data_IF_860946843880
#
_entry.id   IF_860946843880
#
_cell.length_a   1.000
_cell.length_b   1.000
_cell.length_c   1.000
_cell.angle_alpha   90.00
_cell.angle_beta   90.00
_cell.angle_gamma   90.00
#
_symmetry.space_group_name_H-M   'P 1'
#
loop_
_entity.id
_entity.type
_entity.pdbx_description
1 polymer ?
#
# COMPACT_ATOMS: atom_id res chain seq x y z
N UNK A 1 -30.91 -30.81 18.49
CA UNK A 1 -30.43 -29.51 19.16
C UNK A 1 -28.85 -29.59 18.06
N UNK A 2 -29.46 -28.10 17.31
CA UNK A 2 -28.45 -27.77 16.34
C UNK A 2 -28.10 -25.99 16.63
N UNK A 3 -26.97 -25.81 17.17
CA UNK A 3 -26.55 -24.61 17.28
C UNK A 3 -25.82 -23.90 16.09
N UNK A 4 -26.48 -23.43 15.09
CA UNK A 4 -25.50 -22.76 14.17
C UNK A 4 -25.02 -21.67 14.28
N UNK A 5 -24.06 -21.55 15.44
CA UNK A 5 -23.11 -20.35 15.51
C UNK A 5 -22.43 -19.52 14.08
N UNK A 6 -23.28 -18.26 13.78
CA UNK A 6 -23.04 -17.88 13.43
C UNK A 6 -21.91 -16.50 13.68
N UNK A 7 -20.88 -17.04 13.40
CA UNK A 7 -19.79 -15.82 14.77
C UNK A 7 -19.30 -14.70 13.26
N UNK A 8 -19.78 -13.94 13.27
CA UNK A 8 -19.41 -12.17 13.04
C UNK A 8 -18.25 -12.50 12.28
N UNK A 9 -18.84 -11.87 11.17
CA UNK A 9 -17.77 -10.89 10.22
C UNK A 9 -16.94 -9.48 10.43
N UNK A 10 -17.03 -9.17 12.16
CA UNK A 10 -16.65 -7.96 12.32
C UNK A 10 -15.76 -7.37 12.52
N UNK A 11 -14.95 -8.01 12.24
CA UNK A 11 -13.44 -8.01 12.15
C UNK A 11 -12.45 -6.57 10.92
N UNK A 12 -13.87 -6.84 10.26
CA UNK A 12 -13.69 -6.25 8.58
C UNK A 12 -14.46 -4.81 8.47
N UNK A 13 -14.99 -4.69 9.58
CA UNK A 13 -16.30 -3.71 10.05
C UNK A 13 -16.14 -1.98 10.74
N UNK A 14 -14.61 -2.02 11.24
CA UNK A 14 -14.24 -1.03 12.03
C UNK A 14 -14.23 0.11 10.80
N UNK A 15 -15.29 1.13 11.05
CA UNK A 15 -15.17 2.48 10.30
C UNK A 15 -13.92 3.32 10.48
N UNK A 16 -13.03 3.59 9.24
CA UNK A 16 -11.86 4.42 9.62
C UNK A 16 -13.14 6.15 10.43
N UNK A 17 -12.96 5.55 11.39
CA UNK A 17 -12.90 6.57 12.02
C UNK A 17 -11.89 7.82 12.15
N UNK A 18 -12.37 9.00 10.92
CA UNK A 18 -11.50 9.69 10.96
C UNK A 18 -10.93 10.70 12.06
N UNK A 19 -9.79 10.87 12.97
CA UNK A 19 -9.58 11.89 13.74
C UNK A 19 -9.41 12.93 13.19
N UNK A 20 -9.98 14.10 13.91
CA UNK A 20 -10.43 15.37 13.56
C UNK A 20 -9.04 15.73 13.23
N UNK A 21 -8.45 15.71 12.33
CA UNK A 21 -7.39 16.75 11.50
C UNK A 21 -7.37 17.85 11.46
N UNK A 22 -7.04 18.71 11.33
CA UNK A 22 -7.51 20.38 11.28
C UNK A 22 -7.47 20.03 9.61
N UNK A 23 -8.61 20.38 9.00
CA UNK A 23 -8.79 20.68 8.01
C UNK A 23 -8.22 21.52 7.07
N UNK A 24 -7.22 22.45 7.31
CA UNK A 24 -6.45 22.98 6.83
C UNK A 24 -5.48 21.89 6.39
N UNK A 25 -5.22 20.76 6.29
CA UNK A 25 -4.09 20.26 6.09
C UNK A 25 -4.65 18.85 5.45
N UNK A 26 -5.96 19.21 5.31
CA UNK A 26 -6.36 18.03 4.70
C UNK A 26 -6.57 18.03 3.17
N UNK A 27 -6.00 18.90 2.07
CA UNK A 27 -5.33 18.91 0.94
C UNK A 27 -4.42 17.66 0.49
N UNK A 28 -5.10 16.57 0.42
CA UNK A 28 -5.07 15.59 -0.79
C UNK A 28 -3.38 14.12 -0.02
N UNK A 29 -3.21 14.61 0.76
CA UNK A 29 -2.48 13.77 1.30
C UNK A 29 -3.07 11.96 1.31
N UNK A 30 -2.67 11.08 1.13
CA UNK A 30 -2.67 9.74 1.01
C UNK A 30 -2.37 9.40 2.55
N UNK A 31 -3.13 8.70 3.48
CA UNK A 31 -3.53 8.47 4.73
C UNK A 31 -3.81 6.98 4.86
N UNK A 32 -3.13 6.04 4.96
CA UNK A 32 -2.91 4.63 5.35
C UNK A 32 -2.68 4.49 6.75
N UNK A 33 -3.96 4.12 7.29
CA UNK A 33 -3.97 3.06 8.20
C UNK A 33 -3.16 1.70 8.50
N UNK A 34 -2.91 1.88 9.49
CA UNK A 34 -1.60 0.53 10.20
C UNK A 34 -2.09 0.13 11.28
N UNK A 35 -2.26 -1.39 11.61
CA UNK A 35 -2.51 -1.60 13.16
C UNK A 35 -1.75 -3.00 13.39
N UNK A 36 -1.77 -3.44 14.30
CA UNK A 36 -1.36 -4.82 15.17
C UNK A 36 -2.14 -5.51 16.57
N UNK A 37 -2.84 -6.48 15.95
CA UNK A 37 -3.59 -7.27 16.76
C UNK A 37 -2.88 -8.57 16.71
N UNK A 38 -2.15 -8.75 17.85
CA UNK A 38 -1.00 -9.56 18.51
C UNK A 38 -2.26 -11.05 18.29
N UNK A 39 -1.77 -12.24 17.40
CA UNK A 39 -2.14 -13.49 16.74
C UNK A 39 -3.83 -13.22 15.76
N UNK A 40 -4.29 -11.71 15.69
CA UNK A 40 -5.44 -11.93 15.30
C UNK A 40 -5.37 -11.09 13.34
N UNK A 41 -4.51 -10.28 13.21
CA UNK A 41 -4.11 -9.42 12.43
C UNK A 41 -3.44 -8.17 12.53
N UNK A 42 -2.16 -7.71 10.88
CA UNK A 42 -1.36 -6.83 11.04
C UNK A 42 -1.72 -6.41 9.75
N UNK A 43 -1.45 -5.07 9.78
CA UNK A 43 -1.34 -4.21 8.37
C UNK A 43 0.00 -3.36 9.03
N UNK A 44 0.56 -2.91 7.95
CA UNK A 44 2.15 -2.89 8.17
C UNK A 44 2.74 -2.31 6.65
N UNK A 45 3.46 -1.37 6.53
CA UNK A 45 4.13 -1.17 5.35
C UNK A 45 5.43 -1.75 5.21
N UNK A 46 5.95 -2.60 3.82
CA UNK A 46 6.82 -2.81 3.76
C UNK A 46 8.32 -1.94 3.03
N UNK A 47 7.64 -0.91 2.72
CA UNK A 47 8.41 0.08 1.79
C UNK A 47 7.46 1.40 1.50
N UNK A 48 8.12 2.55 1.32
CA UNK A 48 7.22 4.03 1.30
C UNK A 48 7.90 4.93 2.37
N UNK A 49 8.18 6.25 2.58
CA UNK A 49 8.47 7.42 3.43
C UNK A 49 7.39 7.90 3.92
N UNK A 50 6.14 8.20 4.61
CA UNK A 50 5.94 8.86 5.38
C UNK A 50 6.25 10.27 5.55
N UNK A 51 5.79 10.82 4.80
CA UNK A 51 6.29 12.50 5.57
C UNK A 51 5.89 12.96 7.23
N UNK A 52 4.85 12.08 7.55
CA UNK A 52 4.31 11.70 9.01
C UNK A 52 3.66 10.84 9.59
N UNK A 53 3.61 10.41 11.00
CA UNK A 53 2.98 9.36 11.33
C UNK A 53 2.46 9.56 12.74
N UNK A 54 0.98 9.04 12.37
CA UNK A 54 0.22 9.84 13.76
C UNK A 54 -0.25 8.33 14.35
N UNK A 55 0.16 8.37 15.96
CA UNK A 55 -0.39 7.29 16.56
C UNK A 55 -2.18 7.47 16.95
N UNK A 56 -2.88 6.44 16.43
CA UNK A 56 -4.49 6.71 17.08
C UNK A 56 -4.32 6.34 18.64
N UNK A 57 -4.13 5.38 18.59
CA UNK A 57 -4.12 4.50 19.76
C UNK A 57 -2.86 3.20 19.78
N UNK A 58 -2.71 2.37 21.05
CA UNK A 58 -1.18 1.40 21.21
C UNK A 58 -1.26 0.75 19.79
N UNK A 59 -2.04 0.13 19.37
CA UNK A 59 -2.44 -0.97 18.34
C UNK A 59 -1.96 -0.11 16.69
N UNK A 60 -2.57 1.10 16.34
CA UNK A 60 -2.76 1.71 15.43
C UNK A 60 -2.42 2.82 15.28
N UNK A 61 -2.07 3.44 13.89
CA UNK A 61 -1.20 4.52 13.74
C UNK A 61 -1.61 4.54 12.10
N UNK A 62 -1.75 6.15 11.71
CA UNK A 62 -1.59 6.90 10.35
C UNK A 62 -0.32 7.25 9.92
N UNK A 63 -0.04 6.46 8.90
CA UNK A 63 0.98 7.23 7.71
C UNK A 63 0.31 7.83 6.93
N UNK A 64 1.04 9.22 6.62
CA UNK A 64 0.50 10.21 5.34
C UNK A 64 1.87 10.61 4.25
N UNK A 65 1.46 10.55 3.31
CA UNK A 65 2.25 10.40 2.34
C UNK A 65 2.01 11.91 1.54
N UNK A 66 2.45 12.19 0.62
CA UNK A 66 2.53 13.41 -0.10
C UNK A 66 1.55 13.29 -1.68
N UNK A 67 0.97 13.77 -2.43
CA UNK A 67 0.68 13.19 -3.20
C UNK A 67 2.01 12.91 -4.43
N UNK A 68 1.53 11.72 -5.12
CA UNK A 68 2.53 10.97 -6.06
C UNK A 68 3.52 10.04 -5.43
N UNK A 69 3.19 9.62 -4.49
CA UNK A 69 4.33 9.19 -3.27
C UNK A 69 3.57 7.36 -3.44
N UNK A 70 4.91 6.68 -3.35
CA UNK A 70 4.21 5.10 -3.71
C UNK A 70 4.75 4.20 -2.44
N UNK A 71 3.89 3.69 -1.82
CA UNK A 71 4.17 2.46 -0.54
C UNK A 71 3.66 1.09 -1.03
N UNK A 72 4.35 0.26 -0.50
CA UNK A 72 3.84 -1.03 -0.37
C UNK A 72 3.31 -1.18 0.78
N UNK A 73 1.66 -1.41 1.13
CA UNK A 73 0.99 -2.18 1.97
C UNK A 73 0.88 -3.51 2.44
N UNK A 74 1.14 -4.37 3.35
CA UNK A 74 1.01 -5.27 3.85
C UNK A 74 -0.19 -5.74 4.75
N UNK A 75 -1.26 -6.64 4.73
CA UNK A 75 -1.72 -6.70 5.56
C UNK A 75 -2.25 -8.74 5.67
N UNK A 76 -1.96 -9.17 6.56
CA UNK A 76 -2.68 -10.31 7.22
C UNK A 76 -4.07 -10.15 8.22
N UNK A 77 -4.83 -11.32 8.18
CA UNK A 77 -5.97 -11.59 8.90
C UNK A 77 -5.84 -13.21 9.38
N UNK A 78 -6.11 -13.29 10.49
CA UNK A 78 -5.79 -14.81 11.13
C UNK A 78 -7.43 -14.74 12.00
N UNK A 79 -7.94 -16.32 11.78
CA UNK A 79 -9.12 -16.51 12.98
C UNK A 79 -8.04 -17.64 13.79
N UNK A 80 -9.18 -18.76 14.80
CA UNK A 80 -8.40 -19.29 15.64
C UNK A 80 -7.65 -20.57 15.17
N UNK A 81 -7.70 -20.83 13.71
CA UNK A 81 -7.51 -22.00 13.04
C UNK A 81 -6.09 -22.29 12.14
N UNK A 82 -5.81 -20.53 12.01
CA UNK A 82 -4.76 -19.91 11.11
C UNK A 82 -5.15 -18.61 10.07
N UNK A 83 -4.35 -18.32 9.60
CA UNK A 83 -4.57 -16.80 8.58
C UNK A 83 -5.19 -16.95 7.74
N UNK A 84 -6.38 -16.56 7.42
CA UNK A 84 -7.53 -16.53 6.66
C UNK A 84 -7.59 -15.92 5.45
N UNK A 85 -6.61 -14.50 5.32
CA UNK A 85 -6.39 -13.45 4.39
C UNK A 85 -5.32 -13.17 4.28
N UNK A 86 -4.34 -12.76 3.22
CA UNK A 86 -3.51 -12.52 3.16
C UNK A 86 -3.69 -11.39 2.00
N UNK A 87 -2.73 -10.00 2.01
CA UNK A 87 -2.92 -9.34 0.98
C UNK A 87 -1.81 -8.11 0.86
N UNK A 88 -1.07 -8.32 -0.36
CA UNK A 88 0.19 -6.84 -0.31
C UNK A 88 -0.58 -6.20 -1.74
N UNK A 89 -0.42 -4.77 -1.39
CA UNK A 89 -0.92 -3.67 -2.27
C UNK A 89 0.50 -2.56 -2.25
N UNK A 90 0.87 -2.67 -3.74
CA UNK A 90 1.89 -1.48 -3.90
C UNK A 90 0.39 -0.23 -4.43
N UNK A 91 0.65 1.24 -3.55
CA UNK A 91 -0.41 1.99 -3.81
C UNK A 91 0.43 3.40 -3.90
N UNK A 92 0.07 4.37 -4.81
CA UNK A 92 0.39 5.59 -5.14
C UNK A 92 -0.73 6.53 -4.62
N UNK A 93 -0.58 7.53 -4.16
CA UNK A 93 -0.97 8.23 -3.52
C UNK A 93 -1.84 9.60 -4.99
N UNK A 94 -2.77 9.20 -5.14
CA UNK A 94 -3.53 10.39 -6.19
C UNK A 94 -2.89 11.95 -5.81
N UNK A 95 -3.14 12.82 -7.01
CA UNK A 95 -3.12 14.28 -6.92
C UNK A 95 -4.43 14.77 -7.18
N UNK A 96 -4.48 15.82 -6.86
CA UNK A 96 -6.00 16.66 -6.89
C UNK A 96 -7.25 16.52 -8.46
N UNK A 97 -6.29 16.16 -9.39
CA UNK A 97 -7.02 16.15 -10.63
C UNK A 97 -7.00 14.40 -10.43
N UNK A 98 -6.80 13.59 -9.92
CA UNK A 98 -7.11 11.72 -10.43
C UNK A 98 -7.54 11.35 -9.67
N UNK A 99 -8.48 10.14 -10.20
CA UNK A 99 -9.60 9.78 -10.12
C UNK A 99 -8.90 8.28 -8.88
N UNK A 100 -9.36 8.83 -7.54
CA UNK A 100 -8.91 7.31 -6.59
C UNK A 100 -9.39 6.26 -6.87
N UNK A 101 -8.70 4.99 -6.26
CA UNK A 101 -9.36 4.03 -6.26
C UNK A 101 -9.83 3.75 -4.55
N UNK A 102 -11.36 3.36 -4.51
CA UNK A 102 -11.32 3.62 -2.62
C UNK A 102 -10.54 1.94 -2.47
N UNK A 103 -9.82 2.62 -1.47
CA UNK A 103 -9.28 1.19 -0.86
C UNK A 103 -9.40 1.48 0.90
N UNK A 104 -9.81 0.12 1.47
CA UNK A 104 -10.03 0.08 2.85
C UNK A 104 -8.91 0.27 3.73
N UNK A 105 -9.06 1.37 4.86
CA UNK A 105 -8.02 1.87 5.52
C UNK A 105 -6.54 2.85 4.54
N UNK A 106 -7.60 3.08 3.46
CA UNK A 106 -6.54 4.15 2.97
C UNK A 106 -7.80 5.63 2.61
N UNK A 107 -7.26 6.91 3.05
CA UNK A 107 -8.26 7.81 2.63
C UNK A 107 -7.52 8.98 1.63
N UNK A 108 -7.87 9.65 1.02
CA UNK A 108 -9.10 9.45 0.51
C UNK A 108 -9.46 8.70 -0.66
N UNK A 109 -8.02 8.12 -0.95
CA UNK A 109 -7.81 6.67 -1.94
C UNK A 109 -6.69 6.61 -2.41
N UNK A 110 -6.55 5.51 -3.31
CA UNK A 110 -4.76 5.25 -3.63
C UNK A 110 -5.34 4.71 -5.64
N UNK A 111 -4.17 5.18 -6.00
CA UNK A 111 -4.14 4.19 -7.19
C UNK A 111 -3.55 2.85 -7.24
N UNK A 112 -4.09 1.82 -7.59
CA UNK A 112 -3.51 0.53 -7.09
C UNK A 112 -2.66 0.19 -8.16
N UNK A 113 -1.78 0.15 -8.10
CA UNK A 113 -0.30 -0.23 -8.93
C UNK A 113 -0.14 -1.71 -9.16
N UNK A 114 -0.30 -2.24 -8.19
CA UNK A 114 -0.22 -3.63 -7.77
C UNK A 114 -0.78 -4.48 -6.41
N UNK A 115 -1.47 -5.65 -7.07
CA UNK A 115 -2.03 -6.03 -5.88
C UNK A 115 -2.15 -7.64 -5.67
N UNK A 116 -1.93 -8.28 -5.08
CA UNK A 116 -1.40 -9.95 -4.36
C UNK A 116 -2.30 -10.10 -3.70
N UNK A 117 -3.42 -11.34 -4.11
CA UNK A 117 -3.81 -12.18 -2.79
C UNK A 117 -3.93 -13.98 -2.43
N UNK A 118 -3.52 -14.38 -1.41
CA UNK A 118 -3.45 -14.99 -1.01
C UNK A 118 -1.89 -15.90 -0.11
N UNK A 119 -1.85 -16.21 0.87
CA UNK A 119 -0.31 -16.30 1.42
C UNK A 119 0.97 -16.86 0.74
N UNK A 120 0.88 -17.89 -0.05
CA UNK A 120 1.69 -18.20 -1.00
C UNK A 120 2.51 -16.94 -1.53
N UNK A 121 1.42 -16.29 -2.30
CA UNK A 121 1.84 -15.84 -3.68
C UNK A 121 2.64 -13.78 -2.93
N UNK A 122 1.75 -13.76 -1.53
CA UNK A 122 2.23 -12.31 -1.15
C UNK A 122 3.61 -13.03 -0.74
N UNK A 123 3.58 -13.84 0.01
CA UNK A 123 5.24 -14.39 0.69
C UNK A 123 6.17 -14.13 -0.30
N UNK A 124 5.84 -14.49 -1.62
CA UNK A 124 6.83 -14.81 -3.18
C UNK A 124 6.86 -13.60 -3.55
N UNK A 125 5.70 -12.04 -3.04
CA UNK A 125 5.88 -11.79 -3.82
C UNK A 125 6.91 -10.34 -2.94
N UNK A 126 6.86 -10.63 -1.49
CA UNK A 126 8.01 -10.51 -0.04
C UNK A 126 8.97 -10.63 -0.85
N UNK A 127 9.46 -11.65 -0.72
CA UNK A 127 10.98 -12.76 -1.21
C UNK A 127 11.29 -11.82 -2.62
N UNK A 128 10.85 -11.66 -3.45
CA UNK A 128 11.18 -10.96 -4.84
C UNK A 128 11.15 -9.24 -4.14
N UNK A 129 10.72 -8.26 -3.54
CA UNK A 129 10.84 -7.02 -3.43
C UNK A 129 12.18 -6.88 -2.56
N UNK A 130 12.49 -7.83 -1.66
CA UNK A 130 13.78 -8.21 -0.60
C UNK A 130 14.86 -8.13 -1.61
N UNK A 131 14.53 -9.30 -2.51
CA UNK A 131 15.85 -9.26 -3.40
C UNK A 131 16.14 -8.18 -4.00
N UNK A 132 14.82 -7.39 -5.08
CA UNK A 132 14.90 -5.95 -5.50
C UNK A 132 15.86 -4.95 -4.64
N UNK A 133 15.06 -4.97 -3.38
CA UNK A 133 16.04 -3.84 -2.37
C UNK A 133 17.38 -4.61 -1.99
N UNK A 134 17.97 -5.99 -2.06
CA UNK A 134 18.94 -6.27 -1.94
C UNK A 134 19.67 -5.50 -3.12
N UNK A 135 19.35 -5.78 -4.43
CA UNK A 135 20.22 -5.41 -5.49
C UNK A 135 20.37 -3.46 -5.69
N UNK A 136 19.95 -2.89 -4.40
CA UNK A 136 20.35 -1.59 -4.35
C UNK A 136 18.97 -0.35 -5.14
N UNK A 137 17.74 -1.44 -5.35
CA UNK A 137 16.61 -0.82 -5.98
C UNK A 137 15.80 -0.60 -5.01
N UNK A 138 15.83 1.32 -4.98
CA UNK A 138 14.65 2.02 -4.05
C UNK A 138 13.01 1.98 -4.80
N UNK A 139 12.44 1.02 -4.24
CA UNK A 139 11.36 0.73 -4.62
C UNK A 139 10.32 1.57 -4.28
N UNK A 140 10.36 2.62 -3.39
CA UNK A 140 9.35 3.86 -3.10
C UNK A 140 9.51 4.69 -4.85
N UNK A 141 10.44 4.76 -5.57
CA UNK A 141 11.25 5.57 -6.76
C UNK A 141 11.18 4.90 -8.03
N UNK A 142 10.53 3.20 -8.50
CA UNK A 142 10.19 2.27 -9.15
C UNK A 142 8.70 3.26 -9.91
N UNK A 143 9.26 2.93 -11.28
CA UNK A 143 8.08 3.68 -11.84
C UNK A 143 6.53 3.28 -11.53
N UNK A 144 5.42 3.85 -11.27
CA UNK A 144 4.11 2.89 -11.74
C UNK A 144 3.81 2.12 -12.69
N UNK A 145 4.50 2.80 -13.69
CA UNK A 145 4.39 1.99 -15.16
C UNK A 145 4.49 0.53 -15.10
N UNK A 146 6.14 0.60 -14.50
CA UNK A 146 6.43 -0.71 -14.74
C UNK A 146 5.84 -1.37 -13.14
N UNK A 147 5.20 -1.06 -11.82
CA UNK A 147 4.64 -1.91 -11.10
C UNK A 147 2.87 -2.26 -11.40
N UNK A 148 2.53 -1.69 -12.62
CA UNK A 148 1.42 -2.31 -13.48
C UNK A 148 1.83 -3.16 -14.36
N UNK A 149 2.94 -3.55 -15.09
CA UNK A 149 3.06 -4.07 -15.99
C UNK A 149 3.98 -5.81 -15.14
N UNK A 150 4.09 -5.60 -13.97
CA UNK A 150 4.18 -6.98 -13.06
C UNK A 150 3.27 -7.36 -12.41
N UNK A 151 2.22 -6.33 -12.24
CA UNK A 151 0.80 -6.95 -11.62
C UNK A 151 -0.04 -7.76 -12.74
N UNK A 152 0.32 -7.04 -14.02
CA UNK A 152 -0.43 -7.91 -15.15
C UNK A 152 0.17 -9.28 -15.48
N UNK A 153 1.58 -9.25 -15.31
CA UNK A 153 2.16 -10.56 -15.28
C UNK A 153 1.97 -11.39 -14.15
N UNK A 154 2.35 -11.35 -12.94
CA UNK A 154 1.05 -11.70 -12.08
C UNK A 154 -0.33 -12.24 -12.09
N UNK A 155 -0.86 -11.50 -12.79
CA UNK A 155 -2.09 -12.05 -13.36
C UNK A 155 -2.33 -13.03 -14.17
N UNK A 156 -1.41 -12.76 -15.63
CA UNK A 156 -1.21 -13.60 -16.24
C UNK A 156 -0.27 -14.53 -16.25
N UNK A 157 0.40 -14.97 -15.24
CA UNK A 157 0.78 -16.41 -14.23
C UNK A 157 2.21 -16.50 -15.45
N UNK A 158 2.70 -15.03 -15.60
CA UNK A 158 4.09 -15.17 -16.68
C UNK A 158 5.05 -14.48 -15.40
N UNK A 159 6.75 -15.30 -16.46
CA UNK A 159 7.91 -14.85 -15.39
C UNK A 159 7.77 -13.02 -15.19
N UNK A 160 8.42 -12.42 -14.50
CA UNK A 160 8.66 -11.26 -13.43
C UNK A 160 9.90 -10.63 -14.19
N UNK A 161 9.78 -9.63 -15.00
CA UNK A 161 10.47 -8.38 -15.76
C UNK A 161 11.92 -8.34 -14.79
N UNK A 162 12.99 -8.65 -15.16
CA UNK A 162 14.24 -8.19 -14.70
C UNK A 162 14.08 -6.34 -14.65
N UNK A 163 14.24 -5.59 -13.69
CA UNK A 163 14.48 -4.31 -12.91
C UNK A 163 16.04 -4.20 -13.18
N UNK A 164 16.33 -3.03 -13.94
CA UNK A 164 17.74 -2.38 -13.98
C UNK A 164 17.73 -1.02 -13.90
N UNK A 165 18.89 -0.95 -13.09
CA UNK A 165 19.02 0.75 -12.73
C UNK A 165 19.52 1.75 -13.73
N UNK A 166 19.15 1.48 -15.21
CA UNK A 166 19.57 2.20 -16.54
C UNK A 166 17.86 2.90 -16.34
N UNK A 167 16.76 2.18 -16.14
CA UNK A 167 15.51 2.71 -16.02
C UNK A 167 14.68 3.64 -15.21
N UNK A 168 15.80 3.60 -13.79
CA UNK A 168 15.19 4.69 -12.90
C UNK A 168 16.15 5.72 -13.56
N UNK A 169 16.89 6.06 -14.14
CA UNK A 169 17.44 7.66 -14.38
C UNK A 169 16.36 8.27 -15.48
N UNK A 170 15.62 7.34 -16.06
CA UNK A 170 14.35 8.22 -17.00
C UNK A 170 13.32 8.60 -16.28
N UNK A 171 13.11 8.02 -15.50
CA UNK A 171 11.61 8.65 -14.27
C UNK A 171 12.47 9.52 -13.36
N UNK A 172 13.19 9.59 -13.03
CA UNK A 172 13.61 10.17 -11.86
C UNK A 172 13.73 12.09 -12.77
N UNK A 173 14.47 12.32 -14.16
CA UNK A 173 14.03 12.97 -14.86
C UNK A 173 12.90 13.43 -15.27
N UNK A 174 11.88 12.68 -15.61
CA UNK A 174 10.42 13.10 -15.58
C UNK A 174 9.85 13.83 -14.41
N UNK A 175 10.10 13.13 -13.46
CA UNK A 175 9.39 13.58 -11.97
C UNK A 175 10.19 14.78 -11.62
N UNK A 176 11.37 15.02 -11.55
CA UNK A 176 12.03 16.63 -11.70
C UNK A 176 11.25 17.65 -12.45
N UNK A 177 11.17 17.37 -13.62
CA UNK A 177 10.44 18.23 -14.46
C UNK A 177 9.24 18.61 -14.25
N UNK A 178 8.40 17.80 -13.86
CA UNK A 178 7.20 17.75 -13.15
C UNK A 178 6.89 18.51 -11.66
N UNK A 179 8.08 18.52 -10.92
CA UNK A 179 8.04 19.83 -9.93
C UNK A 179 8.69 20.78 -9.93
N UNK A 180 9.69 21.41 -11.26
CA UNK A 180 9.82 22.36 -11.37
C UNK A 180 9.40 23.52 -12.30
N UNK A 181 8.58 23.07 -13.13
CA UNK A 181 7.34 23.23 -13.66
C UNK A 181 6.37 24.19 -12.95
N UNK A 182 6.55 25.45 -12.62
CA UNK A 182 5.67 26.07 -12.16
C UNK A 182 6.16 27.54 -11.80
N UNK A 183 6.42 28.23 -13.30
CA UNK A 183 6.49 29.29 -12.97
C UNK A 183 5.18 30.78 -13.49
N UNK A 184 4.61 30.82 -12.53
CA UNK A 184 4.12 32.53 -12.40
C UNK A 184 3.21 32.69 -10.85
#
# INVERSE_FOLDING_TARGET
>A
MQEASTCSTAVLDAPFNEPAIDASLARLDMRVLLWRFAGRSHTWLRFGQPFAMHRLDKQRRIAMFAPGAICCRVQWVANAYGPIFWQLMILQAGDVAEAVQRVRGVAPGAHILLHAQGERRVKDMLGWLDDMAAAGVDLARVSPAYWRTVHNRLAARMALPPYTAERQGAYSSRRRLLTDGDPS
#
